data_IF_058728851053
#
_entry.id   IF_058728851053
#
_cell.length_a   1.000
_cell.length_b   1.000
_cell.length_c   1.000
_cell.angle_alpha   90.00
_cell.angle_beta   90.00
_cell.angle_gamma   90.00
#
_symmetry.space_group_name_H-M   'P 1'
#
loop_
_entity.id
_entity.type
_entity.pdbx_description
1 polymer ?
#
# COMPACT_ATOMS: atom_id res chain seq x y z
N UNK A 1 -3.31 -10.26 52.74
CA UNK A 1 -2.77 -8.85 52.48
C UNK A 1 -2.17 -9.89 50.41
N UNK A 2 -3.63 -9.63 49.99
CA UNK A 2 -3.15 -10.33 48.56
C UNK A 2 -4.47 -9.75 47.52
N UNK A 3 -4.30 -8.43 47.07
CA UNK A 3 -5.41 -7.36 46.16
C UNK A 3 -4.55 -6.85 45.73
N UNK A 4 -3.28 -6.35 45.41
CA UNK A 4 -2.35 -5.38 44.67
C UNK A 4 -2.41 -5.78 43.66
N UNK A 5 -2.45 -7.33 43.10
CA UNK A 5 -1.79 -7.98 41.53
C UNK A 5 -2.48 -7.86 40.43
N UNK A 6 -3.95 -7.76 40.96
CA UNK A 6 -5.22 -7.49 39.93
C UNK A 6 -4.98 -6.59 39.15
N UNK A 7 -4.63 -4.95 39.84
CA UNK A 7 -5.29 -3.87 39.02
C UNK A 7 -3.93 -3.50 38.07
N UNK A 8 -2.99 -4.42 38.10
CA UNK A 8 -1.64 -4.03 36.83
C UNK A 8 -1.85 -4.65 35.56
N UNK A 9 -2.88 -5.54 36.03
CA UNK A 9 -3.23 -6.30 34.55
C UNK A 9 -4.45 -5.67 33.50
N UNK A 10 -5.34 -4.72 34.59
CA UNK A 10 -6.36 -4.41 34.11
C UNK A 10 -5.85 -2.83 33.59
N UNK A 11 -4.62 -2.37 33.83
CA UNK A 11 -4.18 -1.34 32.89
C UNK A 11 -2.89 -1.13 31.65
N UNK A 12 -2.82 -2.69 31.67
CA UNK A 12 -1.57 -3.55 30.65
C UNK A 12 -3.00 -3.53 29.32
N UNK A 13 -3.97 -3.76 29.60
CA UNK A 13 -4.78 -4.34 28.71
C UNK A 13 -5.68 -2.58 27.79
N UNK A 14 -5.20 -1.64 28.72
CA UNK A 14 -6.00 -0.49 27.88
C UNK A 14 -4.98 0.28 26.81
N UNK A 15 -3.77 -0.32 26.84
CA UNK A 15 -2.68 0.04 25.88
C UNK A 15 -2.88 0.10 24.57
N UNK A 16 -3.44 -1.07 24.10
CA UNK A 16 -3.51 -1.77 22.87
C UNK A 16 -4.49 -0.77 22.10
N UNK A 17 -3.52 -0.09 21.71
CA UNK A 17 -4.23 1.19 20.68
C UNK A 17 -4.33 0.44 19.11
N UNK A 18 -5.72 0.25 18.87
CA UNK A 18 -5.64 0.33 17.54
C UNK A 18 -5.15 1.38 16.22
N UNK A 19 -3.89 1.20 16.64
CA UNK A 19 -3.18 2.23 15.36
C UNK A 19 -3.25 1.58 13.77
N UNK A 20 -3.76 2.18 13.06
CA UNK A 20 -3.81 2.08 11.52
C UNK A 20 -2.27 1.79 10.93
N UNK A 21 -2.36 0.11 10.33
CA UNK A 21 -1.34 -0.42 9.81
C UNK A 21 -1.58 -0.58 8.74
N UNK A 22 0.01 -0.70 7.91
CA UNK A 22 0.02 -1.18 6.48
C UNK A 22 0.93 -2.23 6.56
N UNK A 23 1.31 -2.55 5.27
CA UNK A 23 2.06 -3.70 4.77
C UNK A 23 1.77 -4.02 3.63
N UNK A 24 3.29 -4.62 2.57
CA UNK A 24 3.51 -4.68 1.78
C UNK A 24 2.81 -6.01 1.52
N UNK A 25 2.57 -6.55 0.31
CA UNK A 25 1.97 -7.29 -0.19
C UNK A 25 3.38 -8.17 -0.99
N UNK A 26 3.67 -9.46 -0.94
CA UNK A 26 4.19 -9.75 -1.76
C UNK A 26 4.01 -10.33 -3.37
N UNK A 27 4.82 -10.03 -3.79
CA UNK A 27 4.42 -10.44 -5.99
C UNK A 27 3.40 -11.90 -5.97
N UNK A 28 4.56 -13.01 -5.15
CA UNK A 28 4.02 -14.37 -5.29
C UNK A 28 2.95 -14.52 -4.50
N UNK A 29 2.63 -13.72 -3.41
CA UNK A 29 1.19 -13.90 -3.10
C UNK A 29 -0.03 -13.39 -3.62
N UNK A 30 0.19 -13.05 -5.14
CA UNK A 30 -0.83 -12.54 -5.93
C UNK A 30 -1.92 -13.35 -5.90
N UNK A 31 -1.91 -15.09 -6.09
CA UNK A 31 -3.07 -15.71 -6.02
C UNK A 31 -4.04 -16.08 -4.60
N UNK A 32 -3.52 -14.91 -3.88
CA UNK A 32 -4.78 -15.07 -2.38
C UNK A 32 -5.59 -13.42 -3.26
N UNK A 33 -5.22 -12.46 -4.23
CA UNK A 33 -6.15 -11.41 -4.45
C UNK A 33 -6.63 -11.24 -5.73
N UNK A 34 -7.49 -12.49 -5.94
CA UNK A 34 -8.18 -12.50 -7.46
C UNK A 34 -7.78 -11.70 -8.31
N UNK A 35 -8.96 -10.17 -7.78
CA UNK A 35 -9.12 -9.03 -8.49
C UNK A 35 -8.21 -8.42 -8.72
N UNK A 36 -7.18 -7.87 -8.13
CA UNK A 36 -5.98 -7.47 -8.01
C UNK A 36 -4.78 -8.40 -8.60
N UNK A 37 -4.94 -9.79 -9.16
CA UNK A 37 -3.64 -10.59 -9.93
C UNK A 37 -4.62 -10.37 -11.59
N UNK A 38 -5.39 -10.08 -11.61
CA UNK A 38 -6.41 -9.26 -13.19
C UNK A 38 -5.47 -8.43 -12.97
N UNK A 39 -5.48 -6.93 -12.69
CA UNK A 39 -5.00 -5.75 -12.55
C UNK A 39 -3.73 -5.63 -12.71
N UNK A 40 -2.80 -6.32 -12.02
CA UNK A 40 -1.18 -6.38 -12.50
C UNK A 40 -0.97 -6.70 -13.15
N UNK A 41 -1.74 -8.05 -14.34
CA UNK A 41 -1.15 -8.45 -15.37
C UNK A 41 -1.24 -7.29 -16.39
N UNK A 42 -2.62 -6.77 -16.04
CA UNK A 42 -2.96 -5.83 -17.36
C UNK A 42 -2.44 -4.55 -17.08
N UNK A 43 -1.52 -4.45 -16.03
CA UNK A 43 -0.48 -3.36 -15.94
C UNK A 43 1.10 -3.64 -16.92
N UNK A 44 1.17 -5.14 -16.93
CA UNK A 44 1.76 -5.97 -17.85
C UNK A 44 2.11 -5.54 -19.24
N UNK A 45 0.41 -5.62 -19.81
CA UNK A 45 0.12 -5.48 -21.07
C UNK A 45 0.30 -4.12 -21.40
N UNK A 46 -0.82 -3.55 -20.08
CA UNK A 46 -0.58 -1.71 -20.93
C UNK A 46 0.59 -1.15 -19.97
N UNK A 47 1.88 -1.19 -20.68
CA UNK A 47 2.88 -1.34 -19.89
C UNK A 47 3.03 0.83 -19.58
N UNK A 48 2.45 1.51 -20.39
CA UNK A 48 1.99 2.96 -20.63
C UNK A 48 1.61 3.33 -19.02
N UNK A 49 0.93 2.79 -18.59
CA UNK A 49 0.19 3.03 -16.67
C UNK A 49 0.48 3.54 -15.81
N UNK A 50 0.43 4.37 -15.75
CA UNK A 50 1.17 5.17 -14.20
C UNK A 50 0.29 6.25 -13.42
N UNK A 51 0.63 5.61 -12.24
CA UNK A 51 -0.19 6.38 -11.11
C UNK A 51 -0.70 5.01 -10.26
N UNK A 52 -2.09 5.25 -9.49
CA UNK A 52 -2.27 4.20 -8.78
C UNK A 52 -3.79 3.97 -8.41
N UNK A 53 -4.34 2.84 -8.14
CA UNK A 53 -5.40 1.93 -7.78
C UNK A 53 -5.95 1.93 -6.31
N UNK A 54 -7.14 1.80 -6.02
CA UNK A 54 -7.29 1.60 -4.60
C UNK A 54 -8.71 0.34 -4.81
N UNK A 55 -8.43 -0.76 -4.11
CA UNK A 55 -9.37 -1.84 -4.51
C UNK A 55 -9.42 -1.84 -2.94
N UNK A 56 -10.78 -3.04 -2.39
CA UNK A 56 -10.64 -2.81 -1.34
C UNK A 56 -11.12 -4.77 -1.26
N UNK A 57 -10.27 -5.04 -0.12
CA UNK A 57 -9.98 -6.32 0.40
C UNK A 57 -10.61 -7.19 1.20
N UNK A 58 -10.49 -8.09 1.86
CA UNK A 58 -11.55 -8.84 2.92
C UNK A 58 -11.15 -7.96 3.84
N UNK A 59 -12.46 -7.81 4.99
CA UNK A 59 -12.55 -7.24 6.28
C UNK A 59 -12.25 -5.57 5.89
N UNK A 60 -12.87 -5.17 4.47
CA UNK A 60 -12.76 -3.90 4.53
C UNK A 60 -11.67 -2.71 4.36
N UNK A 61 -10.60 -3.96 4.48
CA UNK A 61 -9.46 -3.52 4.19
C UNK A 61 -8.76 -2.80 3.12
N UNK A 62 -7.47 -1.88 2.71
CA UNK A 62 -7.28 -1.35 1.00
C UNK A 62 -6.12 -2.02 0.37
N UNK A 63 -5.94 -2.40 -0.50
CA UNK A 63 -4.81 -2.23 -1.51
C UNK A 63 -4.61 -1.35 -2.27
N UNK A 64 -3.66 -0.38 -2.12
CA UNK A 64 -3.14 0.58 -2.94
C UNK A 64 -2.13 0.10 -3.94
N UNK A 65 -2.77 -0.10 -5.33
CA UNK A 65 -0.89 -0.81 -6.74
C UNK A 65 -0.68 0.91 -7.12
N UNK A 66 0.37 0.55 -6.60
CA UNK A 66 1.02 1.93 -7.54
C UNK A 66 2.18 1.57 -8.79
N UNK A 67 2.15 1.89 -9.60
CA UNK A 67 2.47 1.69 -10.92
C UNK A 67 3.83 2.84 -11.67
N UNK A 68 4.73 2.74 -12.09
CA UNK A 68 5.29 3.94 -12.63
C UNK A 68 5.45 4.21 -14.49
N UNK A 69 4.50 3.23 -14.91
CA UNK A 69 4.76 3.10 -16.38
C UNK A 69 6.06 2.24 -17.05
N UNK A 70 6.50 2.03 -18.05
CA UNK A 70 7.19 1.41 -18.62
C UNK A 70 8.59 2.39 -19.17
N UNK A 71 8.09 4.04 -19.24
CA UNK A 71 9.33 4.98 -18.99
C UNK A 71 10.23 5.01 -17.62
N UNK A 72 10.19 4.38 -16.92
CA UNK A 72 10.84 3.63 -15.39
C UNK A 72 10.81 2.28 -15.62
N UNK A 73 10.79 1.20 -16.19
CA UNK A 73 10.93 0.31 -16.32
C UNK A 73 12.34 -0.55 -15.60
N UNK A 74 13.18 0.26 -15.33
CA UNK A 74 14.73 0.15 -14.78
C UNK A 74 14.81 0.61 -13.44
N UNK A 75 13.66 0.70 -12.71
CA UNK A 75 13.32 1.53 -11.44
C UNK A 75 12.56 -0.19 -10.90
N UNK A 76 12.23 -0.19 -9.94
CA UNK A 76 11.64 -0.52 -8.68
C UNK A 76 11.03 0.30 -8.00
N UNK A 77 9.73 -0.12 -7.29
CA UNK A 77 8.90 1.03 -6.32
C UNK A 77 9.58 0.00 -5.27
N UNK A 78 9.63 0.48 -4.04
CA UNK A 78 9.73 0.66 -2.44
C UNK A 78 8.72 1.02 -1.91
N UNK A 79 8.49 0.53 -0.77
CA UNK A 79 7.47 1.00 0.13
C UNK A 79 8.99 2.12 1.24
N UNK A 80 8.46 3.08 1.98
CA UNK A 80 9.11 4.26 2.76
C UNK A 80 8.27 4.66 3.82
N UNK A 81 7.44 5.41 3.72
CA UNK A 81 6.33 5.65 4.83
C UNK A 81 4.48 5.58 4.76
N UNK A 82 3.81 5.54 5.69
CA UNK A 82 2.59 5.88 5.83
C UNK A 82 2.24 6.55 6.91
N UNK A 83 1.84 7.83 6.46
CA UNK A 83 1.03 8.55 7.28
C UNK A 83 -0.47 8.86 7.72
N UNK A 84 -1.02 8.42 8.84
CA UNK A 84 -2.23 8.15 9.52
C UNK A 84 -2.91 9.69 9.90
N UNK A 85 -3.62 10.65 9.20
CA UNK A 85 -4.38 11.81 9.58
C UNK A 85 -5.78 11.25 10.08
N UNK A 86 -6.25 12.65 10.57
CA UNK A 86 -7.98 13.08 10.43
C UNK A 86 -8.65 12.89 9.03
N UNK A 87 -7.42 13.53 8.43
CA UNK A 87 -7.67 14.60 7.01
C UNK A 87 -7.13 13.52 5.75
N UNK A 88 -5.76 13.08 5.99
CA UNK A 88 -5.34 12.51 5.05
C UNK A 88 -4.29 11.43 5.46
N UNK A 89 -4.47 10.68 4.49
CA UNK A 89 -3.32 8.99 4.62
C UNK A 89 -2.22 9.64 3.70
N UNK A 90 -1.37 9.48 3.92
CA UNK A 90 -0.26 9.74 2.81
C UNK A 90 0.75 8.48 3.10
N UNK A 91 0.75 7.96 1.49
CA UNK A 91 1.14 6.64 1.06
C UNK A 91 2.57 7.27 0.70
N UNK A 92 3.69 6.97 0.75
CA UNK A 92 5.49 7.10 0.31
C UNK A 92 5.96 6.54 0.08
N UNK A 93 6.02 6.37 -1.59
CA UNK A 93 6.83 5.26 -2.15
C UNK A 93 8.09 5.92 -2.70
N UNK A 94 9.47 5.18 -2.74
CA UNK A 94 10.52 4.73 -3.13
C UNK A 94 11.01 4.43 -4.70
N UNK A 95 11.57 5.39 -5.45
CA UNK A 95 12.33 4.49 -6.83
C UNK A 95 13.87 4.05 -6.61
N UNK A 96 14.07 2.48 -6.88
CA UNK A 96 15.55 2.72 -6.36
C UNK A 96 15.77 1.78 -8.13
N UNK A 97 16.72 1.75 -8.36
CA UNK A 97 16.92 1.11 -9.68
C UNK A 97 16.72 -0.32 -9.25
N UNK A 98 16.30 -0.68 -10.25
CA UNK A 98 15.74 -2.17 -10.47
C UNK A 98 17.42 -2.97 -10.95
N UNK A 99 17.95 -4.59 -9.83
CA UNK A 99 18.55 -4.83 -10.36
C UNK A 99 18.98 -5.73 -11.63
N UNK A 100 17.37 -6.07 -11.90
CA UNK A 100 17.17 -6.33 -13.35
C UNK A 100 15.54 -5.96 -13.70
N UNK A 101 15.50 -5.18 -15.24
CA UNK A 101 14.13 -5.38 -15.66
C UNK A 101 13.45 -6.53 -15.64
N UNK A 102 12.96 -7.03 -14.85
CA UNK A 102 12.01 -8.03 -15.07
C UNK A 102 10.42 -7.75 -15.45
N UNK A 103 9.77 -6.66 -14.94
CA UNK A 103 8.60 -5.98 -15.10
C UNK A 103 8.39 -4.85 -16.06
N UNK A 104 7.84 -5.38 -17.32
CA UNK A 104 7.74 -4.48 -18.54
C UNK A 104 6.91 -2.54 -17.31
N UNK A 105 6.13 -2.86 -16.58
CA UNK A 105 5.41 -1.46 -15.45
C UNK A 105 6.06 -2.24 -14.21
N UNK A 106 6.99 -1.32 -13.95
CA UNK A 106 7.05 -1.75 -12.24
C UNK A 106 5.73 -0.96 -11.21
N UNK A 107 5.48 -1.94 -10.29
CA UNK A 107 4.52 -2.04 -9.50
C UNK A 107 4.95 -2.45 -8.27
N UNK A 108 3.99 -1.67 -6.88
CA UNK A 108 3.88 -2.24 -5.85
C UNK A 108 2.53 -2.25 -5.20
N UNK A 109 2.43 -3.08 -4.03
CA UNK A 109 1.29 -3.61 -3.37
C UNK A 109 1.15 -3.35 -2.10
N UNK A 110 0.09 -2.17 -1.83
CA UNK A 110 0.02 -1.64 -0.32
C UNK A 110 -1.19 -1.76 0.08
N UNK A 111 -1.15 -2.76 1.11
CA UNK A 111 -2.49 -2.81 2.10
C UNK A 111 -2.42 -2.22 3.00
N UNK A 112 -3.34 -1.33 3.51
CA UNK A 112 -3.97 -0.25 4.72
C UNK A 112 -5.42 -0.74 5.62
N UNK A 113 -5.08 -1.07 6.91
CA UNK A 113 -6.23 -1.47 7.36
C UNK A 113 -7.50 -0.23 7.01
N UNK A 114 -7.17 1.01 6.89
CA UNK A 114 -8.59 1.82 6.36
C UNK A 114 -7.43 2.90 5.54
N UNK A 115 -7.93 3.80 5.02
CA UNK A 115 -8.16 5.13 4.34
C UNK A 115 -8.84 6.30 5.17
N UNK A 116 -7.77 7.25 5.74
CA UNK A 116 -8.40 8.18 6.25
C UNK A 116 -8.82 9.15 5.92
N UNK A 117 -9.89 10.00 5.94
CA UNK A 117 -9.77 11.13 4.43
C UNK A 117 -9.23 10.71 3.33
N UNK A 118 -8.23 12.10 2.66
CA UNK A 118 -7.98 11.83 1.28
C UNK A 118 -6.96 10.82 1.23
N UNK A 119 -6.87 10.15 -0.08
CA UNK A 119 -5.32 9.43 0.14
C UNK A 119 -4.35 9.85 -1.08
N UNK A 120 -3.03 10.51 -0.27
CA UNK A 120 -2.06 11.12 -1.53
C UNK A 120 -1.43 10.05 -1.01
N UNK A 121 -1.01 9.39 -2.73
CA UNK A 121 -0.12 8.47 -3.18
C UNK A 121 1.30 10.35 -3.89
N UNK A 122 2.26 9.67 -3.00
CA UNK A 122 3.32 10.37 -3.64
C UNK A 122 5.04 9.61 -3.39
N UNK A 123 6.00 10.63 -3.78
CA UNK A 123 6.99 9.81 -3.55
C UNK A 123 8.38 10.79 -2.24
N UNK A 124 9.26 10.42 -2.82
CA UNK A 124 10.13 10.65 -1.53
C UNK A 124 10.41 12.79 -1.65
N UNK A 125 10.34 12.70 -2.97
CA UNK A 125 10.44 13.98 -3.66
C UNK A 125 9.13 15.35 -3.26
N UNK A 126 8.22 14.12 -3.05
CA UNK A 126 6.82 14.79 -3.12
C UNK A 126 5.71 14.81 -4.28
N UNK A 127 6.41 14.26 -5.01
CA UNK A 127 5.67 14.50 -6.69
C UNK A 127 4.32 13.64 -6.62
N UNK A 128 3.42 13.62 -6.77
CA UNK A 128 1.98 12.93 -6.41
C UNK A 128 1.98 11.83 -7.85
N UNK A 129 1.36 10.82 -7.40
CA UNK A 129 0.50 10.15 -8.69
C UNK A 129 -0.68 10.50 -8.68
N UNK A 130 -1.50 10.41 -9.79
CA UNK A 130 -2.68 10.11 -9.85
C UNK A 130 -3.39 9.22 -9.79
N UNK A 131 -4.74 9.23 -9.63
CA UNK A 131 -5.56 8.07 -9.87
C UNK A 131 -5.99 7.62 -11.10
N UNK A 132 -5.50 6.31 -11.81
CA UNK A 132 -5.79 5.42 -12.63
C UNK A 132 -7.34 5.31 -12.68
N UNK A 133 -7.90 5.82 -13.60
CA UNK A 133 -9.21 5.91 -14.27
C UNK A 133 -9.27 3.87 -14.63
N UNK A 134 -9.11 2.70 -13.99
CA UNK A 134 -9.16 1.18 -14.56
C UNK A 134 -10.60 1.31 -14.31
N UNK A 135 -11.21 0.86 -15.35
CA UNK A 135 -13.01 0.58 -15.33
C UNK A 135 -12.63 -0.50 -15.46
N UNK A 136 -13.16 -1.89 -15.08
CA UNK A 136 -13.26 -3.17 -15.27
C UNK A 136 -14.47 -3.30 -16.13
#
# INVERSE_FOLDING_TARGET
MRLKWVWLFVIMLLLAGCQPSYWVLEKDRLDEVTDIKMYVNDLQMHDDVKGYQVFTISEGKKMVVVSLGSSENDKQLEMSDVKFSSKETVVTVKRKPAPKANEKNPYILIGLDKIEGDLIVQDETGDRFEETDYQQ
#
